data_IF_163831090679
#
_entry.id   IF_163831090679
#
_cell.length_a   1.000
_cell.length_b   1.000
_cell.length_c   1.000
_cell.angle_alpha   90.00
_cell.angle_beta   90.00
_cell.angle_gamma   90.00
#
_symmetry.space_group_name_H-M   'P 1'
#
loop_
_entity.id
_entity.type
_entity.pdbx_description
1 polymer ?
#
# COMPACT_ATOMS: atom_id res chain seq x y z
N UNK A 1 28.74 -60.54 -1.07
CA UNK A 1 29.38 -60.49 0.18
C UNK A 1 28.43 -59.65 0.77
N UNK A 2 27.43 -59.97 1.94
CA UNK A 2 26.57 -59.19 2.47
C UNK A 2 27.31 -58.54 3.94
N UNK A 3 27.33 -57.11 4.61
CA UNK A 3 27.45 -57.16 5.68
C UNK A 3 26.45 -56.39 6.13
N UNK A 4 25.52 -56.68 7.37
CA UNK A 4 24.25 -56.03 8.16
C UNK A 4 25.05 -55.68 9.02
N UNK A 5 24.53 -54.19 9.67
CA UNK A 5 24.98 -53.28 10.70
C UNK A 5 23.53 -52.74 10.83
N UNK A 6 22.73 -53.79 11.83
CA UNK A 6 21.92 -53.02 12.52
C UNK A 6 22.33 -52.75 14.19
N UNK A 7 21.61 -51.21 14.18
CA UNK A 7 21.93 -51.03 15.76
C UNK A 7 20.85 -49.87 15.90
N UNK A 8 19.32 -50.82 16.72
CA UNK A 8 18.46 -49.71 17.35
C UNK A 8 19.39 -49.01 18.29
N UNK A 9 19.16 -48.03 18.96
CA UNK A 9 18.28 -47.33 20.38
C UNK A 9 17.75 -46.60 20.67
N UNK A 10 16.70 -46.64 21.09
CA UNK A 10 15.13 -46.55 21.91
C UNK A 10 15.84 -45.42 22.76
N UNK A 11 15.06 -44.16 22.51
CA UNK A 11 15.42 -43.51 23.64
C UNK A 11 13.76 -42.64 23.89
N UNK A 12 13.83 -42.16 24.78
CA UNK A 12 11.94 -42.15 24.91
C UNK A 12 11.50 -40.84 25.22
N UNK A 13 10.52 -40.48 24.84
CA UNK A 13 9.56 -39.78 25.06
C UNK A 13 9.96 -38.11 26.32
N UNK A 14 9.11 -37.38 25.40
CA UNK A 14 8.67 -35.75 26.28
C UNK A 14 7.31 -35.67 25.01
N UNK A 15 5.89 -35.96 25.70
CA UNK A 15 4.70 -35.29 25.03
C UNK A 15 4.45 -34.19 25.97
N UNK A 16 4.73 -32.78 25.56
CA UNK A 16 4.89 -31.39 26.35
C UNK A 16 3.40 -31.21 25.34
N UNK A 17 2.13 -31.16 25.98
CA UNK A 17 0.98 -30.98 25.79
C UNK A 17 0.59 -29.29 26.37
N UNK A 18 1.06 -28.46 25.58
CA UNK A 18 0.90 -27.05 26.23
C UNK A 18 -0.52 -26.55 26.04
N UNK A 19 -1.91 -27.31 27.14
CA UNK A 19 -2.46 -26.59 26.99
C UNK A 19 -2.78 -25.22 27.90
N UNK A 20 -2.46 -24.10 27.18
CA UNK A 20 -2.45 -22.90 28.02
C UNK A 20 -3.37 -21.99 27.45
N UNK A 21 -4.50 -22.09 27.88
CA UNK A 21 -5.96 -21.27 27.91
C UNK A 21 -5.60 -20.06 28.50
N UNK A 22 -5.17 -19.17 27.77
CA UNK A 22 -4.88 -17.68 28.45
C UNK A 22 -6.36 -16.95 28.22
N UNK A 23 -6.94 -16.00 29.43
CA UNK A 23 -7.82 -16.02 29.35
C UNK A 23 -7.97 -14.44 29.44
N UNK A 24 -7.98 -13.49 28.09
CA UNK A 24 -8.30 -12.01 28.18
C UNK A 24 -7.85 -11.04 28.57
N UNK A 25 -6.64 -10.80 27.37
CA UNK A 25 -6.26 -9.28 27.40
C UNK A 25 -6.39 -8.83 25.86
N UNK A 26 -7.30 -7.66 26.03
CA UNK A 26 -7.60 -7.42 24.34
C UNK A 26 -6.46 -6.60 23.72
N UNK A 27 -5.79 -7.41 22.85
CA UNK A 27 -4.65 -6.89 21.94
C UNK A 27 -5.56 -6.80 20.69
N UNK A 28 -5.51 -5.54 20.17
CA UNK A 28 -5.79 -4.92 18.79
C UNK A 28 -4.90 -5.99 17.92
N UNK A 29 -5.41 -7.34 17.31
CA UNK A 29 -4.89 -7.67 16.41
C UNK A 29 -4.75 -6.73 15.25
N UNK A 30 -4.23 -6.00 14.96
CA UNK A 30 -4.02 -5.31 13.33
C UNK A 30 -3.37 -6.63 12.30
N UNK A 31 -4.16 -7.34 11.74
CA UNK A 31 -4.01 -8.35 11.26
C UNK A 31 -3.83 -7.53 9.98
N UNK A 32 -3.14 -7.53 8.93
CA UNK A 32 -2.70 -6.51 8.09
C UNK A 32 -3.58 -7.31 6.98
N UNK A 33 -4.62 -6.54 6.57
CA UNK A 33 -5.71 -7.16 5.50
C UNK A 33 -5.00 -7.13 4.15
N UNK A 34 -4.62 -8.16 4.13
CA UNK A 34 -3.94 -8.75 2.95
C UNK A 34 -5.31 -9.59 1.99
N UNK A 35 -6.58 -8.79 2.22
CA UNK A 35 -7.44 -9.05 1.01
C UNK A 35 -7.04 -8.49 -0.42
N UNK A 36 -6.10 -9.67 -1.44
CA UNK A 36 -6.13 -9.21 -2.54
C UNK A 36 -7.37 -9.68 -3.29
N UNK A 37 -8.33 -9.11 -3.59
CA UNK A 37 -9.61 -8.76 -4.02
C UNK A 37 -9.77 -7.96 -5.15
N UNK A 38 -10.04 -8.64 -6.13
CA UNK A 38 -9.47 -8.00 -7.31
C UNK A 38 -10.83 -6.38 -7.43
N UNK A 39 -11.58 -6.05 -6.38
CA UNK A 39 -12.32 -5.29 -6.21
C UNK A 39 -11.58 -3.90 -6.24
N UNK A 40 -10.97 -4.17 -5.07
CA UNK A 40 -9.86 -3.07 -4.19
C UNK A 40 -8.23 -2.77 -5.47
N UNK A 41 -8.01 -1.58 -6.15
CA UNK A 41 -6.79 -2.18 -7.15
C UNK A 41 -6.46 -0.65 -7.19
N UNK A 42 -5.05 -0.72 -7.29
CA UNK A 42 -4.33 0.76 -8.05
C UNK A 42 -3.68 0.62 -9.32
N UNK A 43 -3.76 0.67 -10.54
CA UNK A 43 -2.76 1.23 -11.69
C UNK A 43 -2.60 2.22 -12.25
N UNK A 44 -1.47 1.87 -12.88
CA UNK A 44 -1.17 3.30 -13.40
C UNK A 44 0.12 2.91 -14.63
N UNK A 45 0.72 4.03 -15.03
CA UNK A 45 1.82 4.06 -15.90
C UNK A 45 2.84 4.41 -15.41
N UNK A 46 3.97 4.15 -15.62
CA UNK A 46 5.13 5.24 -14.49
C UNK A 46 6.28 5.34 -16.04
N UNK A 47 6.54 6.04 -16.50
CA UNK A 47 7.18 6.96 -17.75
C UNK A 47 6.73 6.06 -19.23
N UNK A 48 5.72 5.69 -19.06
CA UNK A 48 4.75 5.16 -20.29
C UNK A 48 4.62 3.65 -19.87
N UNK A 49 5.30 2.77 -18.76
CA UNK A 49 5.38 1.44 -18.72
C UNK A 49 3.89 1.22 -17.17
N UNK A 50 3.17 0.33 -18.10
CA UNK A 50 1.81 -0.39 -16.84
C UNK A 50 2.43 -0.69 -15.88
N UNK A 51 2.06 -0.74 -15.09
CA UNK A 51 2.00 -0.89 -13.75
C UNK A 51 0.78 -1.31 -12.34
N UNK A 52 0.80 -2.35 -11.84
CA UNK A 52 -0.45 -2.52 -10.93
C UNK A 52 0.10 -2.96 -9.84
N UNK A 53 -0.28 -2.47 -8.28
CA UNK A 53 0.01 -2.54 -7.09
C UNK A 53 -0.87 -4.32 -6.75
N UNK A 54 0.17 -4.41 -5.82
CA UNK A 54 -0.28 -5.84 -5.21
C UNK A 54 -0.19 -5.63 -3.78
N UNK A 55 0.00 -4.48 -3.26
CA UNK A 55 -0.68 -4.07 -2.09
C UNK A 55 -0.93 -2.68 -1.95
N UNK A 56 -2.37 -2.45 -1.80
CA UNK A 56 -3.09 -1.10 -1.16
C UNK A 56 -3.41 -0.24 -0.04
N UNK A 57 -3.73 0.50 0.43
CA UNK A 57 -4.02 0.85 1.47
C UNK A 57 -4.75 2.57 1.15
N UNK A 58 -5.66 2.69 1.96
CA UNK A 58 -6.47 4.17 1.56
C UNK A 58 -6.64 4.42 3.27
N UNK A 59 -6.66 5.24 4.08
CA UNK A 59 -6.42 5.19 5.36
C UNK A 59 -7.58 7.31 5.54
N UNK A 60 -8.66 7.58 6.01
CA UNK A 60 -9.14 8.42 6.22
C UNK A 60 -9.09 8.67 7.71
N UNK A 61 -8.22 10.47 7.57
CA UNK A 61 -7.93 10.84 8.65
C UNK A 61 -9.04 11.71 9.18
N UNK A 62 -10.11 11.23 10.08
CA UNK A 62 -11.08 12.30 10.55
C UNK A 62 -11.02 13.49 10.98
N UNK A 63 -10.14 13.88 11.90
CA UNK A 63 -9.83 14.89 12.16
C UNK A 63 -9.28 15.99 11.22
N UNK A 64 -9.10 16.01 10.31
CA UNK A 64 -8.26 16.78 9.12
C UNK A 64 -9.86 16.60 7.83
N UNK A 65 -10.30 15.56 7.74
CA UNK A 65 -10.91 15.24 6.82
C UNK A 65 -10.16 15.31 5.42
N UNK A 66 -9.12 14.01 5.80
CA UNK A 66 -7.87 14.02 4.73
C UNK A 66 -7.55 12.17 4.30
N UNK A 67 -7.37 11.96 3.03
CA UNK A 67 -7.23 10.50 2.66
C UNK A 67 -5.80 10.26 2.21
N UNK A 68 -5.31 9.64 2.63
CA UNK A 68 -3.86 8.99 2.18
C UNK A 68 -4.12 7.75 1.80
N UNK A 69 -3.90 7.73 0.49
CA UNK A 69 -3.73 6.61 -0.60
C UNK A 69 -2.32 5.70 -1.26
N UNK A 70 -1.69 4.97 -0.54
CA UNK A 70 -0.65 4.04 -0.99
C UNK A 70 -1.05 2.86 -1.78
N UNK A 71 -0.13 2.94 -2.77
CA UNK A 71 0.05 1.29 -3.56
C UNK A 71 1.79 1.11 -3.57
N UNK A 72 1.73 -0.32 -3.40
CA UNK A 72 3.44 -1.23 -3.32
C UNK A 72 3.10 -1.84 -5.37
N UNK A 73 4.50 -1.46 -5.76
CA UNK A 73 4.48 -1.28 -6.75
C UNK A 73 5.33 -2.47 -7.04
N UNK A 74 5.59 -3.47 -8.35
CA UNK A 74 6.64 -4.65 -8.35
C UNK A 74 7.89 -3.78 -8.49
N UNK A 75 8.98 -4.01 -7.64
CA UNK A 75 10.68 -3.94 -7.91
C UNK A 75 10.90 -2.79 -6.45
N UNK A 76 9.58 -2.75 -5.23
CA UNK A 76 9.46 -2.25 -4.22
C UNK A 76 9.20 -0.68 -4.22
N UNK A 77 8.68 -0.80 -5.40
CA UNK A 77 8.20 0.69 -5.76
C UNK A 77 6.79 1.17 -4.92
N UNK A 78 6.81 2.79 -4.99
CA UNK A 78 5.13 2.95 -3.94
C UNK A 78 5.06 3.94 -5.45
N UNK A 79 3.49 4.20 -4.65
CA UNK A 79 2.68 5.46 -5.19
C UNK A 79 1.88 5.93 -3.89
N UNK A 80 2.27 7.11 -3.32
CA UNK A 80 1.46 7.46 -2.23
C UNK A 80 0.61 9.43 -2.93
N UNK A 81 -0.49 9.12 -2.26
CA UNK A 81 -1.28 10.17 -2.69
C UNK A 81 -1.53 10.72 -1.37
N UNK A 82 -1.65 11.87 -0.75
CA UNK A 82 -2.19 12.52 0.17
C UNK A 82 -3.44 14.05 -0.37
N UNK A 83 -4.57 13.81 0.10
CA UNK A 83 -5.77 14.53 -0.82
C UNK A 83 -6.44 15.27 0.75
N UNK A 84 -6.17 16.45 0.97
CA UNK A 84 -7.31 17.57 2.15
C UNK A 84 -8.08 17.65 1.58
N UNK A 85 -9.04 17.80 2.66
CA UNK A 85 -10.61 18.06 2.58
C UNK A 85 -11.32 17.26 1.14
N UNK A 86 -11.27 15.55 1.45
CA UNK A 86 -12.04 14.63 1.16
C UNK A 86 -13.38 15.01 0.48
N UNK A 87 -13.21 15.07 -0.78
CA UNK A 87 -15.01 14.93 -1.46
C UNK A 87 -14.82 14.78 -3.19
N UNK A 88 -15.79 14.33 -3.77
CA UNK A 88 -15.80 14.14 -4.81
C UNK A 88 -15.57 15.54 -5.47
N UNK A 89 -14.33 14.99 -6.63
CA UNK A 89 -13.89 16.75 -7.40
C UNK A 89 -12.38 16.59 -7.98
N UNK A 90 -12.18 17.24 -8.74
CA UNK A 90 -10.39 17.44 -9.11
C UNK A 90 -9.75 18.11 -7.99
N UNK A 91 -8.66 17.90 -7.35
CA UNK A 91 -7.76 18.43 -6.66
C UNK A 91 -6.12 18.37 -7.44
N UNK A 92 -6.06 19.79 -7.50
CA UNK A 92 -4.77 19.91 -8.02
C UNK A 92 -3.46 20.34 -7.13
N UNK A 93 -2.03 19.53 -7.49
CA UNK A 93 -0.92 19.69 -6.36
C UNK A 93 -1.04 21.00 -6.10
N UNK A 94 -1.09 22.48 -7.05
CA UNK A 94 -0.56 23.41 -7.24
C UNK A 94 -1.47 24.22 -5.76
N UNK A 95 -2.65 23.79 -6.35
CA UNK A 95 -3.85 24.73 -5.35
C UNK A 95 -4.76 24.15 -4.38
N UNK A 96 -4.71 23.12 -4.47
CA UNK A 96 -5.01 21.86 -3.07
C UNK A 96 -4.14 21.18 -2.48
N UNK A 97 -4.20 21.36 -1.19
CA UNK A 97 -3.15 20.95 -0.14
C UNK A 97 -2.90 19.19 -0.60
N UNK A 98 -2.62 18.93 -1.68
CA UNK A 98 -2.64 17.53 -2.40
C UNK A 98 -0.89 16.97 -2.49
N UNK A 99 -0.83 16.10 -1.76
CA UNK A 99 0.86 15.86 -2.09
C UNK A 99 0.56 14.65 -2.77
N UNK A 100 1.47 14.37 -4.05
CA UNK A 100 1.36 13.03 -5.10
C UNK A 100 2.59 12.83 -4.91
N UNK A 101 3.52 11.47 -4.81
CA UNK A 101 4.81 11.16 -4.66
C UNK A 101 4.86 9.51 -5.01
N UNK A 102 5.85 9.40 -5.51
CA UNK A 102 6.55 8.14 -6.29
C UNK A 102 8.01 7.56 -5.79
N UNK A 103 8.11 6.65 -5.09
CA UNK A 103 9.36 6.14 -4.65
C UNK A 103 10.08 4.90 -5.36
N UNK A 104 10.67 5.30 -6.52
CA UNK A 104 11.24 4.35 -7.31
C UNK A 104 12.06 3.08 -6.37
N UNK A 105 12.83 3.07 -5.26
CA UNK A 105 13.29 2.01 -4.40
C UNK A 105 12.53 2.28 -2.99
N UNK A 106 12.88 1.15 -2.03
CA UNK A 106 12.38 0.62 -0.77
C UNK A 106 13.47 1.52 0.03
N UNK A 107 12.76 1.93 0.81
CA UNK A 107 13.41 3.17 2.13
C UNK A 107 13.66 4.68 2.25
N UNK A 108 12.67 4.93 0.88
CA UNK A 108 12.74 6.36 0.05
C UNK A 108 13.78 7.03 -0.41
N UNK A 109 14.77 6.25 -0.47
CA UNK A 109 16.09 6.82 -0.71
C UNK A 109 16.12 7.20 -2.55
N UNK A 110 15.22 6.89 -3.23
CA UNK A 110 14.92 7.42 -4.68
C UNK A 110 13.26 7.80 -4.30
N UNK A 111 13.08 9.07 -3.71
CA UNK A 111 11.71 9.86 -3.49
C UNK A 111 11.55 11.15 -4.62
N UNK A 112 10.19 10.35 -5.57
CA UNK A 112 10.39 11.53 -6.49
C UNK A 112 9.08 12.31 -6.43
N UNK A 113 9.10 13.56 -5.80
CA UNK A 113 7.45 14.10 -5.18
C UNK A 113 6.90 15.34 -6.70
N UNK A 114 5.34 15.14 -6.74
CA UNK A 114 4.83 15.74 -7.79
C UNK A 114 4.69 16.66 -7.54
N UNK A 115 5.13 17.81 -8.93
CA UNK A 115 5.37 19.44 -8.93
C UNK A 115 4.23 20.08 -9.79
N UNK A 116 3.68 19.17 -10.35
CA UNK A 116 1.98 19.47 -11.23
C UNK A 116 1.46 18.07 -11.00
N UNK A 117 0.44 18.13 -11.34
CA UNK A 117 -0.40 17.13 -11.81
C UNK A 117 -2.15 17.29 -10.97
N UNK A 118 -2.48 16.15 -11.24
CA UNK A 118 -4.14 16.11 -10.06
C UNK A 118 -4.70 14.62 -9.96
N UNK A 119 -5.62 14.83 -8.96
CA UNK A 119 -6.56 13.70 -8.50
C UNK A 119 -7.75 14.33 -8.49
N UNK A 120 -8.88 13.32 -9.50
CA UNK A 120 -9.78 13.16 -9.17
C UNK A 120 -10.82 12.59 -8.89
N UNK A 121 -11.18 12.74 -7.60
CA UNK A 121 -12.28 11.56 -6.61
C UNK A 121 -13.80 11.68 -7.62
N UNK A 122 -13.57 10.24 -8.71
CA UNK A 122 -15.51 10.30 -9.14
C UNK A 122 -16.03 9.45 -7.92
N UNK A 123 -15.91 8.72 -7.42
CA UNK A 123 -17.02 8.45 -6.31
C UNK A 123 -16.24 8.41 -4.84
N UNK A 124 -17.26 8.26 -4.18
CA UNK A 124 -17.00 8.40 -2.49
C UNK A 124 -18.40 7.85 -1.70
N UNK A 125 -18.17 6.75 -1.32
CA UNK A 125 -19.11 5.85 -0.52
C UNK A 125 -18.86 6.37 1.00
N UNK A 126 -19.42 5.27 1.85
CA UNK A 126 -19.49 5.30 3.70
C UNK A 126 -17.99 4.83 3.73
N UNK A 127 -17.11 3.65 3.05
CA UNK A 127 -15.65 2.99 2.57
C UNK A 127 -15.07 3.25 1.78
N UNK A 128 -15.81 3.77 0.65
CA UNK A 128 -14.96 3.28 -0.71
C UNK A 128 -14.55 4.85 -1.33
N UNK A 129 -13.53 4.46 -1.64
CA UNK A 129 -12.98 5.86 -2.64
C UNK A 129 -12.75 5.32 -4.14
N UNK A 130 -13.13 6.18 -4.93
CA UNK A 130 -12.76 6.11 -6.89
C UNK A 130 -12.41 7.05 -7.19
N UNK A 131 -11.12 6.65 -8.02
CA UNK A 131 -10.82 8.42 -8.62
C UNK A 131 -9.68 7.65 -9.57
N UNK A 132 -9.20 8.65 -10.19
CA UNK A 132 -7.95 8.77 -11.13
C UNK A 132 -7.07 9.70 -11.14
N UNK A 133 -5.70 9.67 -11.55
CA UNK A 133 -4.69 10.31 -10.84
C UNK A 133 -3.47 10.57 -11.97
N UNK A 134 -3.21 11.35 -12.24
CA UNK A 134 -1.46 11.84 -12.98
C UNK A 134 -0.88 12.84 -12.42
N UNK A 135 0.38 13.06 -12.66
CA UNK A 135 1.73 13.85 -12.37
C UNK A 135 2.87 13.45 -12.97
N UNK A 136 3.58 14.32 -13.00
CA UNK A 136 4.78 14.69 -12.79
C UNK A 136 5.40 15.01 -11.63
N UNK A 137 6.75 14.26 -11.09
CA UNK A 137 7.02 14.55 -10.08
C UNK A 137 9.00 14.12 -10.63
N UNK A 138 9.50 15.12 -9.42
CA UNK A 138 10.99 15.02 -9.35
C UNK A 138 11.72 14.69 -8.34
N UNK A 139 12.90 14.68 -8.18
CA UNK A 139 13.41 14.09 -7.33
C UNK A 139 14.51 14.97 -6.92
N UNK A 140 14.46 15.64 -5.42
CA UNK A 140 15.33 17.05 -6.06
C UNK A 140 16.67 16.50 -5.53
N UNK A 141 17.36 15.58 -5.20
CA UNK A 141 18.65 15.51 -5.10
C UNK A 141 19.19 15.32 -6.33
N UNK A 142 19.03 15.09 -7.44
CA UNK A 142 19.22 14.64 -8.73
C UNK A 142 18.51 15.66 -9.99
N UNK A 143 17.37 16.40 -9.26
CA UNK A 143 16.27 16.41 -10.73
C UNK A 143 15.84 16.22 -11.37
N UNK A 144 16.37 14.08 -11.35
CA UNK A 144 15.79 13.62 -12.10
C UNK A 144 13.79 13.84 -12.30
N UNK A 145 13.08 13.48 -13.56
CA UNK A 145 11.70 13.46 -13.29
C UNK A 145 11.25 11.85 -13.73
N UNK A 146 9.71 11.71 -13.24
CA UNK A 146 9.00 10.47 -13.27
C UNK A 146 7.86 11.16 -13.71
N UNK A 147 7.17 10.56 -14.88
CA UNK A 147 5.86 10.82 -15.56
C UNK A 147 5.25 9.72 -15.23
N UNK A 148 4.00 9.66 -14.24
CA UNK A 148 2.80 8.93 -13.83
C UNK A 148 1.54 9.76 -14.31
N UNK A 149 0.91 8.43 -14.87
CA UNK A 149 -0.28 8.54 -16.36
C UNK A 149 -1.15 7.75 -15.93
N UNK A 150 -2.15 7.97 -16.07
CA UNK A 150 -3.28 6.91 -16.07
C UNK A 150 -3.75 6.17 -14.86
N UNK A 151 -3.19 7.03 -13.87
CA UNK A 151 -3.69 6.20 -12.67
C UNK A 151 -5.41 6.29 -12.45
N UNK A 152 -5.51 5.04 -11.96
CA UNK A 152 -6.86 4.66 -11.89
C UNK A 152 -6.57 3.76 -10.11
N UNK A 153 -7.68 3.96 -9.44
CA UNK A 153 -7.88 3.15 -8.17
C UNK A 153 -9.32 3.01 -7.66
N UNK A 154 -9.52 2.49 -7.58
CA UNK A 154 -10.47 1.74 -6.51
C UNK A 154 -10.63 0.92 -5.06
N UNK A 155 -11.01 1.94 -4.05
CA UNK A 155 -9.96 1.15 -2.71
C UNK A 155 -11.01 1.46 -1.57
N UNK A 156 -11.32 0.32 -0.67
CA UNK A 156 -11.60 0.70 0.87
C UNK A 156 -10.65 1.23 1.51
N UNK A 157 -11.15 2.34 2.32
CA UNK A 157 -10.36 2.78 3.27
C UNK A 157 -10.82 2.48 4.86
N UNK A 158 -9.88 2.65 5.67
CA UNK A 158 -9.97 2.69 6.95
C UNK A 158 -10.22 3.79 7.36
N UNK A 159 -10.97 4.50 8.95
CA UNK A 159 -10.91 5.83 9.10
C UNK A 159 -10.07 6.07 10.42
N UNK A 160 -9.00 6.43 10.58
CA UNK A 160 -8.44 6.80 11.64
C UNK A 160 -8.80 8.31 12.30
#
# INVERSE_FOLDING_TARGET
>A
MKNAGVSFFFLALSIMLFNSCDKGSGSLSTKPVTSLSNDYYITLKVDGVSQASYLNAAILYISTNSIQIVGQLPGNQSVNLLIDDLKTGVFNIAANNTILSYNATPANTDTFIGTIGTVTITGLTTDTVTGTFQFTATNFNNNATKTISNGIFNLKYTRQ
#
